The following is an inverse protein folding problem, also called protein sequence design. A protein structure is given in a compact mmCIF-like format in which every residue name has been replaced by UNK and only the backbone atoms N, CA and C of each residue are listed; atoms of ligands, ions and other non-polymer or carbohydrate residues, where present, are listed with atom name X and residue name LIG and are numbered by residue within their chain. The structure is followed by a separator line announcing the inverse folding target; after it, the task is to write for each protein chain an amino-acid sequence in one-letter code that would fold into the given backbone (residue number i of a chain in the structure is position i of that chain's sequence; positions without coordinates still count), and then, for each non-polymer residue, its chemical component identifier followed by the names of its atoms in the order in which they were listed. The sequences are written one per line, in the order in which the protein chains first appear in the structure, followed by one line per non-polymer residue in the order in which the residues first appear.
data_IF_399829378519
#
_entry.id   IF_399829378519
#
_cell.length_a   1.000
_cell.length_b   1.000
_cell.length_c   1.000
_cell.angle_alpha   90.00
_cell.angle_beta   90.00
_cell.angle_gamma   90.00
#
_symmetry.space_group_name_H-M   'P 1'
#
loop_
_entity.id
_entity.type
_entity.pdbx_description
1 polymer ?
#
# COMPACT_ATOMS: atom_id res chain seq x y z
N UNK A 1 -10.58 -11.98 -10.94
CA UNK A 1 -9.17 -11.10 -9.76
C UNK A 1 -9.39 -9.59 -9.21
N UNK A 2 -9.84 -9.38 -8.61
CA UNK A 2 -10.10 -8.11 -7.74
C UNK A 2 -8.93 -7.35 -7.10
N UNK A 3 -8.56 -6.37 -7.81
CA UNK A 3 -7.34 -5.77 -6.84
C UNK A 3 -7.56 -4.53 -5.95
N UNK A 4 -7.66 -4.56 -4.91
CA UNK A 4 -7.20 -3.34 -4.03
C UNK A 4 -5.83 -2.73 -3.84
N UNK A 5 -5.28 -1.57 -4.06
CA UNK A 5 -3.97 -0.72 -3.86
C UNK A 5 -3.90 -0.09 -3.15
N UNK A 6 -3.31 -0.20 -2.00
CA UNK A 6 -3.13 0.61 -1.11
C UNK A 6 -2.03 1.43 -0.79
N UNK A 7 -1.98 2.90 -1.37
CA UNK A 7 -0.94 4.17 -1.44
C UNK A 7 -0.50 4.61 -0.09
N UNK A 8 0.83 4.92 -0.33
CA UNK A 8 1.05 5.85 1.58
C UNK A 8 -0.10 6.36 1.73
N UNK A 9 -0.24 6.85 3.13
CA UNK A 9 -0.77 8.43 3.40
C UNK A 9 -0.25 9.27 3.09
N UNK A 10 -0.73 10.13 2.44
CA UNK A 10 -0.35 11.55 1.83
C UNK A 10 0.08 11.19 0.19
N UNK A 11 0.63 10.14 -0.14
CA UNK A 11 0.57 10.12 -1.42
C UNK A 11 -0.58 10.78 -2.29
N UNK A 12 -0.24 11.62 -3.31
CA UNK A 12 -1.38 12.42 -4.20
C UNK A 12 -1.37 11.49 -4.89
N UNK A 13 -2.32 10.90 -5.49
CA UNK A 13 -2.88 10.36 -7.00
C UNK A 13 -3.38 10.96 -7.86
N UNK A 14 -3.21 12.05 -8.10
CA UNK A 14 -3.36 13.23 -9.37
C UNK A 14 -2.70 13.42 -10.20
N UNK A 15 -3.52 13.97 -11.51
CA UNK A 15 -2.40 14.44 -12.96
C UNK A 15 -1.25 15.53 -12.55
N UNK A 16 -1.49 16.60 -11.81
CA UNK A 16 -0.45 17.36 -11.44
C UNK A 16 0.63 17.32 -10.48
N UNK A 17 0.32 16.53 -9.64
CA UNK A 17 0.99 16.45 -8.20
C UNK A 17 1.54 15.12 -7.52
N UNK A 18 1.38 14.35 -8.73
CA UNK A 18 1.56 12.73 -8.44
C UNK A 18 2.87 12.26 -7.57
N UNK A 19 3.18 11.60 -6.65
CA UNK A 19 4.45 11.03 -6.31
C UNK A 19 4.96 10.25 -6.81
N UNK A 20 5.99 9.75 -6.83
CA UNK A 20 6.78 8.61 -7.69
C UNK A 20 5.87 7.35 -7.58
N UNK A 21 5.26 6.62 -6.36
CA UNK A 21 4.48 5.87 -6.47
C UNK A 21 3.38 5.98 -7.16
N UNK A 22 2.38 6.89 -6.92
CA UNK A 22 1.53 7.36 -8.06
C UNK A 22 1.33 7.10 -9.19
N UNK A 23 2.74 7.45 -9.87
CA UNK A 23 3.19 7.26 -10.98
C UNK A 23 3.29 5.94 -11.70
N UNK A 24 4.17 5.13 -11.18
CA UNK A 24 4.28 3.66 -11.04
C UNK A 24 2.78 2.93 -11.00
N UNK A 25 1.89 2.84 -10.04
CA UNK A 25 0.91 2.58 -9.73
C UNK A 25 -0.32 3.15 -11.05
N UNK A 26 -0.20 4.30 -11.61
CA UNK A 26 -1.08 4.38 -12.54
C UNK A 26 -0.69 3.94 -14.03
N UNK A 27 0.23 3.92 -14.04
CA UNK A 27 1.40 3.41 -15.10
C UNK A 27 1.39 1.77 -15.75
N UNK A 28 1.28 1.87 -14.09
CA UNK A 28 1.17 0.29 -14.22
C UNK A 28 -0.25 -1.06 -14.87
N UNK A 29 -1.33 0.26 -13.88
CA UNK A 29 -2.51 0.19 -14.26
C UNK A 29 -3.13 0.03 -15.39
N UNK A 30 -2.54 1.09 -16.22
CA UNK A 30 -2.83 1.19 -17.81
C UNK A 30 -2.62 -0.24 -18.43
N UNK A 31 -1.69 -0.14 -18.49
CA UNK A 31 -0.95 -1.80 -18.91
C UNK A 31 -1.39 -2.82 -18.43
N UNK A 32 -2.03 -3.25 -16.91
CA UNK A 32 -2.53 -4.14 -16.76
C UNK A 32 -3.90 -5.00 -17.08
N UNK A 33 -3.65 -5.97 -17.41
CA UNK A 33 -5.27 -7.02 -18.25
C UNK A 33 -6.11 -6.84 -17.06
N UNK A 34 -6.09 -6.31 -15.58
CA UNK A 34 -7.09 -6.60 -14.27
C UNK A 34 -7.18 -5.15 -14.77
N UNK A 35 -7.08 -3.88 -15.47
CA UNK A 35 -7.41 -2.67 -15.03
C UNK A 35 -8.48 -2.19 -14.82
N UNK A 36 -9.63 -3.15 -15.42
CA UNK A 36 -11.33 -3.10 -15.00
C UNK A 36 -11.94 -3.19 -13.65
N UNK A 37 -10.50 -4.13 -13.11
CA UNK A 37 -10.86 -4.94 -11.55
C UNK A 37 -9.87 -4.08 -10.44
N UNK A 38 -9.13 -3.40 -11.15
CA UNK A 38 -7.90 -3.10 -9.75
C UNK A 38 -8.71 -1.38 -9.36
N UNK A 39 -8.78 -1.34 -8.15
CA UNK A 39 -9.11 0.03 -7.10
C UNK A 39 -7.82 0.97 -6.19
N UNK A 40 -7.81 1.68 -6.50
CA UNK A 40 -6.79 2.20 -5.81
C UNK A 40 -6.99 3.08 -4.89
N UNK A 41 -6.73 3.14 -3.49
CA UNK A 41 -7.01 3.43 -2.16
C UNK A 41 -5.67 4.62 -1.95
N UNK A 42 -6.35 5.57 -1.06
CA UNK A 42 -5.16 6.37 -0.82
C UNK A 42 -5.63 7.93 0.07
N UNK A 43 -5.13 8.80 0.18
CA UNK A 43 -5.67 10.55 0.78
C UNK A 43 -5.13 11.11 0.06
N UNK A 44 -5.72 11.84 -0.69
CA UNK A 44 -4.79 12.65 -1.97
C UNK A 44 -6.50 14.03 -1.55
N UNK A 45 -5.27 15.34 -1.73
CA UNK A 45 -5.82 16.23 -0.62
C UNK A 45 -6.05 16.94 -2.61
N UNK A 46 -5.85 16.79 -3.56
CA UNK A 46 -5.83 17.56 -4.90
C UNK A 46 -7.09 16.99 -5.79
N UNK A 47 -7.58 18.04 -6.71
CA UNK A 47 -9.16 18.02 -7.19
C UNK A 47 -9.11 16.78 -8.47
N UNK A 48 -7.48 16.57 -9.26
CA UNK A 48 -7.60 16.58 -10.57
C UNK A 48 -6.99 14.77 -10.11
N UNK A 49 -7.93 14.13 -9.53
CA UNK A 49 -7.81 12.48 -9.53
C UNK A 49 -7.84 11.75 -10.71
N UNK A 50 -6.82 10.60 -10.63
CA UNK A 50 -6.91 9.96 -11.55
C UNK A 50 -7.89 8.75 -11.71
N UNK A 51 -8.63 8.09 -12.77
CA UNK A 51 -9.45 6.78 -12.58
C UNK A 51 -9.21 5.61 -11.70
N UNK A 52 -10.11 5.03 -11.04
CA UNK A 52 -10.18 4.20 -10.65
C UNK A 52 -10.00 4.05 -9.02
N UNK A 53 -10.15 5.39 -8.38
CA UNK A 53 -9.21 6.16 -6.93
C UNK A 53 -10.27 5.94 -5.97
N UNK A 54 -10.27 5.52 -4.53
CA UNK A 54 -11.30 5.88 -3.59
C UNK A 54 -10.08 6.22 -2.80
N UNK A 55 -11.05 7.63 -2.58
CA UNK A 55 -10.40 8.59 -1.51
C UNK A 55 -10.33 7.53 0.10
N UNK A 56 -9.48 7.52 0.87
CA UNK A 56 -9.54 7.27 2.44
C UNK A 56 -9.58 8.59 3.29
N UNK A 57 -10.50 8.99 3.75
CA UNK A 57 -11.42 10.48 4.43
C UNK A 57 -10.68 10.55 5.54
N UNK A 58 -10.20 11.07 6.28
CA UNK A 58 -9.47 11.54 7.42
C UNK A 58 -10.37 12.48 8.20
N UNK A 59 -10.77 12.07 9.31
CA UNK A 59 -11.47 13.41 10.50
C UNK A 59 -10.32 13.58 11.24
N UNK A 60 -9.97 15.12 11.79
CA UNK A 60 -9.35 14.98 12.75
C UNK A 60 -9.56 14.35 13.97
N UNK A 61 -8.88 12.95 14.72
CA UNK A 61 -9.22 12.78 15.68
C UNK A 61 -7.81 12.79 16.64
N UNK A 62 -7.93 13.30 17.94
CA UNK A 62 -6.69 13.49 18.83
C UNK A 62 -6.45 12.81 19.48
N UNK A 63 -7.31 11.15 19.63
CA UNK A 63 -7.16 10.16 20.27
C UNK A 63 -6.05 8.94 19.24
N UNK A 64 -6.64 9.03 18.47
CA UNK A 64 -5.72 7.94 17.28
C UNK A 64 -4.85 8.35 16.23
N UNK A 65 -3.46 8.18 16.07
CA UNK A 65 -2.68 8.30 15.59
C UNK A 65 -3.05 8.64 13.61
N UNK A 66 -2.58 9.42 13.12
CA UNK A 66 -2.88 9.35 11.47
C UNK A 66 -2.94 8.12 10.74
N UNK A 67 -2.10 7.28 11.17
CA UNK A 67 -1.89 5.95 10.30
C UNK A 67 -2.67 5.10 10.64
N UNK A 68 -3.37 4.76 11.93
CA UNK A 68 -4.17 4.38 12.22
C UNK A 68 -5.78 4.43 11.54
N UNK A 69 -5.88 5.62 12.26
CA UNK A 69 -7.28 6.24 11.74
C UNK A 69 -7.14 6.20 9.55
N UNK A 70 -6.38 5.89 8.72
CA UNK A 70 -5.91 5.90 7.66
C UNK A 70 -6.26 4.33 7.41
N UNK A 71 -6.03 3.43 8.38
CA UNK A 71 -6.01 2.01 8.63
C UNK A 71 -7.64 1.41 8.80
N UNK A 72 -8.12 2.19 9.85
CA UNK A 72 -9.38 1.81 9.92
C UNK A 72 -9.99 2.38 9.08
N UNK A 73 -9.84 3.53 8.63
CA UNK A 73 -11.16 3.96 7.50
C UNK A 73 -10.73 2.93 6.13
N UNK A 74 -9.75 2.78 5.83
CA UNK A 74 -9.23 1.73 4.73
C UNK A 74 -10.15 0.47 4.89
N UNK A 75 -9.97 -0.03 6.00
CA UNK A 75 -10.58 -1.61 6.57
C UNK A 75 -11.90 -1.36 6.18
N UNK A 76 -12.66 -0.20 6.85
CA UNK A 76 -14.18 -0.41 6.46
C UNK A 76 -14.78 0.30 5.15
N UNK A 77 -13.79 0.62 4.09
CA UNK A 77 -13.83 0.66 2.97
C UNK A 77 -14.01 -0.48 2.20
N UNK A 78 -13.08 -1.31 2.93
CA UNK A 78 -13.01 -3.47 1.78
C UNK A 78 -13.98 -3.94 2.76
N UNK A 79 -14.25 -3.48 3.84
CA UNK A 79 -15.39 -4.62 5.09
C UNK A 79 -16.35 -5.22 3.41
N UNK A 80 -17.24 -4.77 2.90
CA UNK A 80 -18.15 -5.59 2.24
C UNK A 80 -17.54 -6.06 0.54
N UNK A 81 -16.81 -5.85 0.58
CA UNK A 81 -15.79 -5.88 -1.17
C UNK A 81 -14.97 -7.24 -1.58
N UNK A 82 -15.19 -8.20 -1.80
CA UNK A 82 -14.60 -8.96 -2.03
C UNK A 82 -13.34 -8.97 -2.95
N UNK A 83 -11.95 -8.40 -2.49
CA UNK A 83 -10.64 -8.20 -2.88
C UNK A 83 -10.02 -9.69 -3.05
N UNK A 84 -9.27 -10.37 -3.99
CA UNK A 84 -8.03 -11.24 -4.47
C UNK A 84 -6.79 -10.98 -3.77
N UNK A 85 -6.35 -9.67 -3.95
CA UNK A 85 -5.02 -9.44 -3.55
C UNK A 85 -5.19 -7.60 -2.34
N UNK A 86 -4.36 -7.48 -2.02
CA UNK A 86 -4.48 -6.24 -1.37
C UNK A 86 -2.64 -5.80 -1.65
N UNK A 87 -2.48 -5.59 -2.46
CA UNK A 87 -0.95 -4.59 -2.69
C UNK A 87 -0.66 -3.62 -2.11
N UNK A 88 0.03 -3.30 -1.41
CA UNK A 88 0.77 -2.43 -0.62
C UNK A 88 2.52 -1.51 -1.01
N UNK A 89 2.21 -0.19 -0.84
CA UNK A 89 2.98 0.01 -1.27
C UNK A 89 3.92 1.12 -0.16
N UNK A 90 5.25 0.79 -0.26
CA UNK A 90 6.29 1.55 0.72
C UNK A 90 5.76 1.75 1.72
N UNK A 91 4.96 0.72 2.82
CA UNK A 91 4.40 1.04 3.82
C UNK A 91 4.26 -0.75 4.42
N UNK A 92 5.38 -1.37 5.20
CA UNK A 92 5.65 -2.76 5.44
C UNK A 92 4.90 -2.57 7.24
N UNK A 93 4.75 -1.67 7.54
CA UNK A 93 4.06 -1.53 8.98
C UNK A 93 3.07 -1.49 9.01
N UNK A 94 2.23 -1.41 7.49
CA UNK A 94 0.78 -1.68 7.56
C UNK A 94 0.13 -3.18 7.66
N UNK A 95 0.99 -3.74 6.87
CA UNK A 95 0.71 -5.72 6.69
C UNK A 95 0.63 -6.11 7.89
N UNK A 96 0.91 -5.66 9.53
CA UNK A 96 0.35 -6.70 10.75
C UNK A 96 -1.08 -6.55 11.17
N UNK A 97 -1.54 -4.97 10.61
CA UNK A 97 -2.70 -4.41 10.59
C UNK A 97 -3.72 -5.24 9.86
N UNK A 98 -3.17 -5.44 8.39
CA UNK A 98 -4.03 -5.50 7.52
C UNK A 98 -4.10 -7.50 7.54
N UNK A 99 -3.11 -8.16 7.97
CA UNK A 99 -3.55 -9.48 8.30
C UNK A 99 -4.29 -9.82 9.29
N UNK A 100 -4.85 -8.77 10.29
CA UNK A 100 -5.91 -8.91 10.95
C UNK A 100 -6.69 -9.01 10.78
N UNK A 101 -7.28 -7.91 9.83
CA UNK A 101 -8.41 -7.09 9.59
C UNK A 101 -8.84 -8.36 7.98
N UNK A 102 -8.09 -9.04 7.35
CA UNK A 102 -8.54 -9.87 6.17
C UNK A 102 -7.83 -10.95 6.23
N UNK A 103 -8.25 -11.88 5.17
CA UNK A 103 -7.49 -13.34 4.50
C UNK A 103 -7.11 -12.99 3.43
N UNK A 104 -7.70 -12.02 2.50
CA UNK A 104 -6.92 -11.76 1.85
C UNK A 104 -5.56 -11.69 1.10
N UNK A 105 -4.90 -11.86 -0.26
CA UNK A 105 -3.50 -12.50 -0.17
C UNK A 105 -2.89 -11.03 -0.12
N UNK A 106 -1.61 -10.46 0.42
CA UNK A 106 -1.02 -9.68 0.87
C UNK A 106 0.23 -9.43 -0.35
N UNK A 107 0.47 -8.28 -0.69
CA UNK A 107 1.66 -8.22 -1.69
C UNK A 107 2.08 -6.95 -1.28
N UNK A 108 3.07 -6.62 -1.11
CA UNK A 108 4.28 -5.69 -0.25
C UNK A 108 5.50 -5.00 -1.56
N UNK A 109 5.44 -3.87 -1.88
CA UNK A 109 5.97 -3.66 -3.22
C UNK A 109 7.10 -2.95 -2.30
N UNK A 110 8.49 -2.91 -2.38
CA UNK A 110 9.41 -1.98 -2.20
C UNK A 110 10.11 -0.79 -3.09
N UNK A 111 9.62 0.68 -3.46
CA UNK A 111 10.16 1.51 -4.24
C UNK A 111 11.43 1.92 -3.61
N UNK A 112 11.70 1.70 -2.34
CA UNK A 112 12.85 2.73 -1.81
C UNK A 112 13.69 1.70 -0.64
N UNK A 113 15.08 1.93 0.05
CA UNK A 113 15.44 1.28 0.87
C UNK A 113 14.48 0.41 1.93
N UNK A 114 14.65 -0.71 1.86
CA UNK A 114 13.77 -1.48 3.01
C UNK A 114 14.19 -0.95 4.91
N UNK A 115 15.37 -0.82 4.39
CA UNK A 115 15.80 -1.22 5.96
C UNK A 115 15.41 0.96 6.40
N UNK A 116 15.32 1.83 5.59
CA UNK A 116 15.17 2.76 5.85
C UNK A 116 13.40 3.06 6.08
N UNK A 117 12.91 2.11 6.12
CA UNK A 117 11.12 1.83 6.02
C UNK A 117 10.67 1.43 8.05
N UNK A 118 9.39 2.24 8.31
CA UNK A 118 9.30 1.84 9.31
C UNK A 118 8.51 0.85 9.16
N UNK A 119 8.81 -0.74 9.98
CA UNK A 119 8.24 -2.37 10.08
C UNK A 119 8.96 -2.69 9.16
N UNK A 120 10.57 -2.50 9.10
CA UNK A 120 11.25 -3.45 8.38
C UNK A 120 12.73 -2.79 8.33
N UNK A 121 13.38 -2.38 9.38
CA UNK A 121 14.22 -1.77 9.50
C UNK A 121 14.88 -2.91 10.06
N UNK A 122 14.26 -3.19 11.54
CA UNK A 122 15.02 -4.96 12.07
C UNK A 122 15.24 -6.18 11.40
N UNK A 123 15.79 -7.17 11.51
CA UNK A 123 15.88 -8.42 11.37
C UNK A 123 15.06 -8.57 11.44
N UNK A 124 14.17 -8.74 12.84
CA UNK A 124 13.01 -9.38 12.97
C UNK A 124 11.57 -9.23 12.63
N UNK A 125 12.10 -7.38 12.04
CA UNK A 125 10.50 -6.90 11.22
C UNK A 125 10.58 -7.27 10.36
N UNK A 126 11.87 -7.96 9.29
CA UNK A 126 11.86 -8.66 8.00
C UNK A 126 11.36 -9.61 7.85
N UNK A 127 12.12 -10.55 9.25
CA UNK A 127 11.47 -11.95 9.42
C UNK A 127 9.81 -12.15 9.02
N UNK A 128 9.26 -11.36 10.47
CA UNK A 128 7.71 -11.33 10.10
C UNK A 128 7.34 -10.86 9.38
N UNK A 129 7.56 -9.78 8.23
CA UNK A 129 7.24 -9.83 7.10
C UNK A 129 7.27 -11.12 6.15
N UNK A 130 8.34 -11.42 5.97
CA UNK A 130 8.44 -12.95 5.06
C UNK A 130 7.34 -14.03 5.11
N UNK A 131 7.25 -14.00 6.93
CA UNK A 131 5.92 -14.81 7.29
C UNK A 131 4.92 -14.48 6.81
N UNK A 132 4.69 -13.42 7.22
CA UNK A 132 2.93 -12.67 7.15
C UNK A 132 2.64 -12.51 5.68
N UNK A 133 3.20 -12.24 4.83
CA UNK A 133 3.07 -11.30 3.51
C UNK A 133 3.40 -12.06 2.00
N UNK A 134 2.41 -12.95 1.32
CA UNK A 134 2.20 -13.55 0.14
C UNK A 134 3.18 -13.18 -0.81
N UNK A 135 3.30 -12.31 -0.46
CA UNK A 135 4.64 -11.75 -1.95
C UNK A 135 5.58 -10.39 -1.35
N UNK A 136 6.50 -10.14 -1.31
CA UNK A 136 7.32 -9.19 -1.51
C UNK A 136 8.12 -9.07 -2.94
N UNK A 137 7.73 -7.46 -3.96
CA UNK A 137 8.55 -7.61 -4.73
C UNK A 137 9.25 -6.33 -4.43
N UNK A 138 10.64 -5.94 -4.98
CA UNK A 138 11.50 -5.03 -4.94
C UNK A 138 11.50 -4.97 -6.43
N UNK A 139 11.67 -2.68 -6.38
CA UNK A 139 12.12 -2.67 -7.90
C UNK A 139 13.68 -2.78 -8.27
N UNK A 140 14.09 -3.15 -7.24
CA UNK A 140 16.06 -3.46 -7.69
C UNK A 140 16.44 -4.91 -6.81
N UNK A 141 17.57 -5.71 -7.77
CA UNK A 141 18.09 -6.40 -6.91
C UNK A 141 19.01 -5.84 -5.81
N UNK A 142 19.50 -4.56 -5.94
CA UNK A 142 19.83 -3.38 -4.44
C UNK A 142 18.93 -3.15 -3.58
N UNK A 143 17.76 -3.16 -3.56
CA UNK A 143 16.08 -3.09 -2.80
C UNK A 143 16.17 -4.38 -1.99
N UNK A 144 16.39 -6.12 -2.55
CA UNK A 144 16.22 -7.08 -2.22
C UNK A 144 17.39 -7.39 -1.60
N UNK A 145 18.89 -7.24 -2.02
CA UNK A 145 19.71 -7.54 -1.07
C UNK A 145 19.81 -7.13 0.39
N UNK A 146 19.27 -5.88 0.20
CA UNK A 146 19.19 -4.64 1.12
C UNK A 146 18.04 -5.30 2.05
N UNK A 147 17.03 -5.52 1.56
CA UNK A 147 16.41 -6.62 2.67
C UNK A 147 16.60 -7.47 3.29
N UNK A 148 17.47 -8.53 2.27
CA UNK A 148 17.67 -9.74 2.90
C UNK A 148 19.28 -9.63 3.35
N UNK A 149 19.90 -8.33 4.41
CA UNK A 149 21.56 -8.03 4.95
C UNK A 149 20.58 -8.96 6.12
N UNK A 150 21.65 -9.40 7.01
CA UNK A 150 21.22 -10.06 8.63
C UNK A 150 22.12 -8.78 9.29
#
# INVERSE_FOLDING_TARGET
MNIAILLPYKENFSKNYAGAVSIFVNDTNKLSKFKRSIKVFGSTENKNILKNYINIGLKKNILLSTTNQYLNNFAKLIKNKKFDILEIHNRPHYIPFLCKISKTKKILYFHNDPLKMQGSISIKDRETLLNITDKIIFNSNWSKSRFLIN
#
